data_IF_934190276680
#
_entry.id   IF_934190276680
#
_cell.length_a   1.000
_cell.length_b   1.000
_cell.length_c   1.000
_cell.angle_alpha   90.00
_cell.angle_beta   90.00
_cell.angle_gamma   90.00
#
_symmetry.space_group_name_H-M   'P 1'
#
loop_
_entity.id
_entity.type
_entity.pdbx_description
1 polymer ?
#
# COMPACT_ATOMS: atom_id res chain seq x y z
N UNK A 1 -22.45 21.65 -6.70
CA UNK A 1 -21.39 21.27 -5.77
C UNK A 1 -21.28 20.15 -5.80
N UNK A 2 -22.16 18.51 -5.95
CA UNK A 2 -22.15 17.17 -6.93
C UNK A 2 -21.16 17.15 -7.55
N UNK A 3 -21.14 17.95 -8.56
CA UNK A 3 -20.51 17.71 -10.15
C UNK A 3 -18.53 18.14 -10.30
N UNK A 4 -18.60 18.99 -9.09
CA UNK A 4 -16.71 19.29 -8.71
C UNK A 4 -16.07 18.35 -8.31
N UNK A 5 -17.19 17.73 -7.10
CA UNK A 5 -16.67 16.91 -5.81
C UNK A 5 -16.46 15.31 -7.31
N UNK A 6 -17.05 15.09 -8.02
CA UNK A 6 -17.51 13.93 -8.81
C UNK A 6 -16.47 13.74 -9.85
N UNK A 7 -16.02 14.94 -10.67
CA UNK A 7 -15.13 15.44 -11.23
C UNK A 7 -13.65 15.39 -10.62
N UNK A 8 -13.40 15.79 -9.79
CA UNK A 8 -12.26 15.51 -8.79
C UNK A 8 -11.35 14.43 -8.05
N UNK A 9 -12.66 13.46 -7.81
CA UNK A 9 -12.61 11.99 -8.10
C UNK A 9 -12.43 11.04 -9.08
N UNK A 10 -12.69 11.67 -10.29
CA UNK A 10 -12.47 10.82 -11.11
C UNK A 10 -10.81 11.10 -11.76
N UNK A 11 -10.64 12.27 -11.80
CA UNK A 11 -9.86 12.74 -11.95
C UNK A 11 -8.36 12.34 -11.23
N UNK A 12 -8.62 11.92 -9.73
CA UNK A 12 -8.07 11.74 -8.39
C UNK A 12 -7.73 9.62 -9.16
N UNK A 13 -8.86 9.24 -9.58
CA UNK A 13 -8.58 7.61 -9.84
C UNK A 13 -7.72 7.51 -11.36
N UNK A 14 -7.98 8.14 -12.00
CA UNK A 14 -7.09 8.29 -13.43
C UNK A 14 -5.64 8.74 -12.91
N UNK A 15 -5.39 9.27 -12.06
CA UNK A 15 -4.02 9.95 -11.59
C UNK A 15 -3.42 8.37 -10.78
N UNK A 16 -3.90 7.75 -10.10
CA UNK A 16 -3.44 6.49 -9.56
C UNK A 16 -3.65 5.55 -10.45
N UNK A 17 -4.36 5.29 -11.45
CA UNK A 17 -4.39 4.30 -12.42
C UNK A 17 -3.04 4.08 -13.51
N UNK A 18 -3.22 5.88 -13.40
CA UNK A 18 -1.42 6.46 -14.53
C UNK A 18 -0.66 5.63 -13.37
N UNK A 19 -0.73 6.07 -12.29
CA UNK A 19 1.21 6.06 -11.27
C UNK A 19 1.70 4.33 -11.40
N UNK A 20 0.06 3.30 -11.04
CA UNK A 20 0.14 1.90 -10.82
C UNK A 20 0.43 1.38 -12.63
N UNK A 21 -0.35 1.89 -13.19
CA UNK A 21 0.65 1.42 -14.29
C UNK A 21 1.75 1.47 -14.79
N UNK A 22 2.47 2.71 -14.59
CA UNK A 22 4.01 3.03 -14.60
C UNK A 22 4.61 1.69 -13.56
N UNK A 23 3.81 2.06 -12.37
CA UNK A 23 4.72 1.15 -11.45
C UNK A 23 5.19 -0.44 -11.59
N UNK A 24 3.63 -1.10 -12.32
CA UNK A 24 3.59 -2.31 -12.65
C UNK A 24 4.75 -2.47 -13.56
N UNK A 25 5.02 -1.85 -14.96
CA UNK A 25 5.89 -1.68 -15.70
C UNK A 25 7.79 -1.50 -15.02
N UNK A 26 7.61 -0.98 -13.96
CA UNK A 26 8.98 -1.07 -13.40
C UNK A 26 9.25 -2.31 -12.34
N UNK A 27 7.90 -2.83 -11.99
CA UNK A 27 8.44 -4.23 -11.33
C UNK A 27 8.29 -5.57 -12.74
N UNK A 28 8.18 -5.62 -13.76
CA UNK A 28 8.22 -6.79 -14.55
C UNK A 28 9.49 -6.59 -15.28
N UNK A 29 9.78 -5.23 -14.89
CA UNK A 29 11.72 -5.51 -15.92
C UNK A 29 12.54 -5.92 -15.57
N UNK A 30 13.53 -7.15 -15.98
CA UNK A 30 14.63 -7.86 -15.55
C UNK A 30 15.71 -7.48 -14.74
N UNK A 31 15.63 -8.14 -13.26
CA UNK A 31 16.73 -7.20 -12.80
C UNK A 31 17.93 -7.06 -13.22
N UNK A 32 18.22 -7.77 -14.18
CA UNK A 32 19.68 -7.91 -15.16
C UNK A 32 19.18 -7.52 -16.74
N UNK A 33 20.17 -6.24 -16.98
CA UNK A 33 19.61 -5.57 -18.17
C UNK A 33 20.11 -4.20 -18.76
N UNK A 34 21.21 -3.77 -19.36
CA UNK A 34 21.18 -2.20 -19.74
C UNK A 34 20.11 -1.42 -19.93
N UNK A 35 18.68 -2.03 -19.55
CA UNK A 35 17.67 -1.08 -19.41
C UNK A 35 17.78 0.24 -18.60
N UNK A 36 17.00 1.46 -19.30
CA UNK A 36 17.29 2.35 -18.33
C UNK A 36 16.57 3.09 -17.28
N UNK A 37 16.94 2.11 -16.10
CA UNK A 37 15.91 1.91 -14.91
C UNK A 37 15.78 2.90 -14.17
N UNK A 38 16.91 3.89 -14.16
CA UNK A 38 16.89 5.15 -13.60
C UNK A 38 15.82 6.06 -14.03
N UNK A 39 15.74 6.39 -15.22
CA UNK A 39 14.58 6.84 -16.32
C UNK A 39 13.30 6.59 -16.12
N UNK A 40 13.24 5.18 -15.36
CA UNK A 40 11.77 4.46 -15.44
C UNK A 40 11.44 4.86 -13.77
N UNK A 41 12.58 4.92 -12.80
CA UNK A 41 12.13 5.14 -11.72
C UNK A 41 11.61 6.61 -11.30
N UNK A 42 12.37 7.64 -12.27
CA UNK A 42 12.00 9.16 -11.99
C UNK A 42 10.94 9.22 -12.65
N UNK A 43 10.12 8.71 -13.89
CA UNK A 43 8.86 8.71 -14.35
C UNK A 43 8.06 8.09 -13.21
N UNK A 44 8.25 6.42 -12.54
CA UNK A 44 7.42 6.67 -11.36
C UNK A 44 7.05 7.33 -10.35
N UNK A 45 8.76 8.00 -9.45
CA UNK A 45 8.32 8.68 -8.61
C UNK A 45 7.81 10.06 -9.15
N UNK A 46 8.17 10.70 -9.97
CA UNK A 46 7.04 11.92 -10.64
C UNK A 46 5.60 11.30 -10.88
N UNK A 47 4.83 10.15 -11.23
CA UNK A 47 3.54 10.37 -11.12
C UNK A 47 3.22 9.99 -9.66
N UNK A 48 3.39 9.21 -9.09
CA UNK A 48 3.45 9.56 -7.49
C UNK A 48 3.41 10.75 -6.40
N UNK A 49 4.06 11.41 -6.86
CA UNK A 49 4.33 13.15 -6.23
C UNK A 49 3.31 13.84 -6.58
N UNK A 50 3.26 13.39 -8.38
CA UNK A 50 2.02 14.40 -8.72
C UNK A 50 0.21 14.27 -7.66
N UNK A 51 0.71 12.73 -7.75
CA UNK A 51 -0.77 12.21 -7.04
C UNK A 51 -0.67 12.07 -6.13
N UNK A 52 0.43 12.22 -5.08
CA UNK A 52 0.14 12.73 -3.49
C UNK A 52 -0.27 14.19 -3.51
N UNK A 53 0.50 14.91 -3.75
CA UNK A 53 0.37 16.42 -4.26
C UNK A 53 -1.67 17.06 -4.55
N UNK A 54 -1.98 16.11 -5.44
CA UNK A 54 -3.29 16.35 -5.94
C UNK A 54 -3.99 15.98 -4.55
N UNK A 55 -4.12 14.99 -4.57
CA UNK A 55 -4.48 14.39 -2.99
C UNK A 55 -4.58 15.21 -1.46
N UNK A 56 -3.31 15.75 -1.12
CA UNK A 56 -3.30 16.80 -0.36
C UNK A 56 -3.95 17.77 -0.54
N UNK A 57 -3.87 18.49 -1.43
CA UNK A 57 -4.54 19.52 -2.39
C UNK A 57 -6.46 19.75 -2.15
N UNK A 58 -6.53 18.52 -2.13
CA UNK A 58 -8.14 18.06 -2.65
C UNK A 58 -8.55 17.03 -1.49
N UNK A 59 -8.29 17.07 -0.40
CA UNK A 59 -8.78 16.05 0.57
C UNK A 59 -9.57 16.13 1.21
N UNK A 60 -10.55 16.93 1.29
CA UNK A 60 -11.80 17.47 2.10
C UNK A 60 -12.88 16.78 0.74
N UNK A 61 -12.52 17.39 -0.36
CA UNK A 61 -13.25 16.67 -1.35
C UNK A 61 -13.23 15.31 -1.69
N UNK A 62 -12.58 15.07 -1.98
CA UNK A 62 -11.84 13.82 -1.77
C UNK A 62 -12.62 12.73 -0.89
N UNK A 63 -12.65 13.21 0.49
CA UNK A 63 -13.37 12.56 1.71
C UNK A 63 -14.86 12.49 1.29
N UNK A 64 -15.50 13.84 1.48
CA UNK A 64 -16.71 13.91 1.09
C UNK A 64 -17.26 13.08 -0.28
N UNK A 65 -16.50 12.95 -1.53
CA UNK A 65 -16.52 11.85 -2.51
C UNK A 65 -16.43 10.51 -2.34
N UNK A 66 -16.31 10.14 -0.79
CA UNK A 66 -16.28 8.38 -0.86
C UNK A 66 -14.74 7.96 -0.40
N UNK A 67 -13.42 8.85 -0.95
CA UNK A 67 -12.67 8.22 -0.75
C UNK A 67 -12.20 7.62 0.93
N UNK A 68 -11.59 6.03 0.59
CA UNK A 68 -11.69 5.40 2.29
C UNK A 68 -9.96 5.71 2.55
N UNK A 69 -9.95 6.03 3.94
CA UNK A 69 -9.04 6.02 4.54
C UNK A 69 -7.45 4.50 3.78
N UNK A 70 -8.03 3.25 3.43
CA UNK A 70 -6.78 2.41 3.22
C UNK A 70 -6.31 2.81 1.78
N UNK A 71 -6.93 3.54 1.12
CA UNK A 71 -6.38 4.00 -0.15
C UNK A 71 -5.34 4.71 -0.14
N UNK A 72 -5.48 5.52 0.88
CA UNK A 72 -4.32 6.58 1.01
C UNK A 72 -3.59 6.14 1.42
N UNK A 73 -3.51 4.91 2.26
CA UNK A 73 -2.30 4.20 2.92
C UNK A 73 -1.80 3.21 1.73
N UNK A 74 -2.82 2.56 0.90
CA UNK A 74 -1.74 2.10 -0.37
C UNK A 74 -0.97 2.91 -1.21
N UNK A 75 -1.42 4.09 -1.31
CA UNK A 75 -0.57 4.70 -2.60
C UNK A 75 0.92 5.23 -1.44
N UNK A 76 0.44 5.38 -0.44
CA UNK A 76 1.59 5.79 0.63
C UNK A 76 2.73 4.48 0.44
N UNK A 77 1.76 3.50 0.74
CA UNK A 77 2.79 1.52 0.89
C UNK A 77 3.45 2.05 -0.92
N UNK A 78 3.30 2.36 -1.67
CA UNK A 78 3.58 2.47 -2.78
C UNK A 78 4.84 2.98 -3.21
N UNK A 79 4.60 4.70 -2.34
CA UNK A 79 5.81 5.55 -2.67
C UNK A 79 6.70 5.02 -1.59
N UNK A 80 6.43 4.46 -0.44
CA UNK A 80 7.87 3.87 0.59
C UNK A 80 8.28 1.96 -0.20
N UNK A 81 7.67 1.85 -1.10
CA UNK A 81 8.25 0.31 -2.27
C UNK A 81 8.94 1.03 -3.45
N UNK A 82 8.76 2.30 -3.62
CA UNK A 82 9.83 3.10 -4.59
C UNK A 82 10.98 3.04 -3.94
N UNK A 83 11.16 3.77 -2.90
CA UNK A 83 12.15 3.98 -1.93
C UNK A 83 12.83 3.16 -1.97
N UNK A 84 12.38 2.07 -1.12
CA UNK A 84 12.83 0.80 -0.90
C UNK A 84 13.61 -0.25 -2.35
N UNK A 85 12.83 -0.25 -3.59
CA UNK A 85 13.43 -0.24 -4.54
C UNK A 85 14.59 0.15 -5.35
N UNK A 86 14.56 2.00 -5.01
CA UNK A 86 15.93 2.52 -5.40
C UNK A 86 16.80 1.79 -4.47
N UNK A 87 16.94 2.14 -3.06
CA UNK A 87 17.96 1.27 -2.03
C UNK A 87 18.35 0.43 -2.37
N UNK A 88 17.54 -0.65 -3.03
CA UNK A 88 18.05 -2.03 -3.41
C UNK A 88 19.11 -1.86 -4.61
N UNK A 89 18.86 -0.71 -5.29
CA UNK A 89 19.83 -0.90 -6.20
C UNK A 89 21.00 -0.06 -6.07
N UNK A 90 20.84 1.47 -5.34
CA UNK A 90 21.79 2.13 -5.24
C UNK A 90 22.97 2.21 -4.38
N UNK A 91 22.23 1.22 -3.11
CA UNK A 91 22.77 0.88 -1.74
C UNK A 91 22.80 2.11 -0.53
N UNK A 92 22.11 3.31 -1.17
CA UNK A 92 22.29 4.70 -0.32
C UNK A 92 21.07 4.39 0.35
N UNK A 93 21.31 4.26 2.11
CA UNK A 93 20.46 4.43 3.33
C UNK A 93 19.21 5.61 3.12
N UNK A 94 19.96 6.58 2.90
CA UNK A 94 19.04 7.67 2.79
C UNK A 94 17.25 7.45 2.24
N UNK A 95 17.37 6.60 1.13
CA UNK A 95 16.73 6.09 0.89
C UNK A 95 15.70 4.84 1.49
N UNK A 96 16.48 3.94 2.29
CA UNK A 96 16.17 3.20 3.03
C UNK A 96 15.29 4.30 4.38
N UNK A 97 15.91 4.73 4.72
CA UNK A 97 14.81 5.78 5.69
C UNK A 97 13.47 6.51 5.56
N UNK A 98 13.80 7.47 4.04
CA UNK A 98 12.50 7.24 3.86
C UNK A 98 11.40 6.20 3.70
N UNK A 99 11.80 5.26 2.92
CA UNK A 99 11.02 4.13 3.03
C UNK A 99 9.83 3.56 4.77
N UNK A 100 11.23 3.89 5.47
CA UNK A 100 10.59 3.79 7.07
C UNK A 100 9.65 4.39 7.42
N UNK A 101 9.94 5.88 7.22
CA UNK A 101 8.97 6.93 7.70
C UNK A 101 8.11 6.73 6.73
N UNK A 102 7.84 6.72 5.40
CA UNK A 102 6.75 6.19 5.10
C UNK A 102 5.49 4.91 5.57
N UNK A 103 6.18 4.01 6.02
CA UNK A 103 5.54 2.74 6.69
C UNK A 103 5.17 3.00 8.20
N UNK A 104 5.90 3.69 8.48
CA UNK A 104 5.84 4.33 10.42
C UNK A 104 4.45 5.57 10.47
N UNK A 105 4.49 6.01 9.27
CA UNK A 105 3.50 6.69 9.09
C UNK A 105 2.16 6.26 8.85
N UNK A 106 2.08 5.13 7.74
CA UNK A 106 1.31 4.35 7.65
C UNK A 106 0.49 3.54 9.21
N UNK A 107 1.26 2.95 9.77
CA UNK A 107 1.20 2.20 10.80
C UNK A 107 0.35 3.16 11.89
N UNK A 108 1.07 4.64 12.03
CA UNK A 108 0.84 5.88 13.29
C UNK A 108 -0.83 6.08 12.73
N UNK A 109 -0.47 6.45 11.68
CA UNK A 109 -2.48 6.92 11.59
C UNK A 109 -3.41 5.79 11.53
N UNK A 110 -2.84 4.61 10.98
CA UNK A 110 -3.82 3.56 11.11
C UNK A 110 -4.70 3.33 10.24
N UNK A 111 -4.18 3.16 8.65
CA UNK A 111 -5.04 3.66 7.70
C UNK A 111 -5.62 2.23 7.19
N UNK A 112 -5.52 1.51 7.75
CA UNK A 112 -5.95 0.29 7.58
C UNK A 112 -7.14 -0.05 8.78
N UNK A 113 -6.87 0.32 9.86
CA UNK A 113 -8.15 0.41 10.99
C UNK A 113 -9.41 1.04 10.19
N UNK A 114 -10.29 0.61 11.01
CA UNK A 114 -12.03 1.30 11.26
C UNK A 114 -12.53 1.79 9.17
N UNK A 115 -12.05 0.70 8.76
CA UNK A 115 -13.03 0.24 7.46
C UNK A 115 -14.28 -0.51 7.59
N UNK A 116 -15.17 -0.16 8.01
CA UNK A 116 -16.48 -0.69 8.11
C UNK A 116 -16.73 -1.91 7.43
N UNK A 117 -16.06 -2.00 6.03
CA UNK A 117 -16.03 -3.27 5.87
C UNK A 117 -14.82 -4.51 5.76
N UNK A 118 -14.42 -4.01 7.11
CA UNK A 118 -12.74 -4.92 7.48
C UNK A 118 -13.17 -6.34 7.67
N UNK A 119 -14.26 -6.60 7.88
CA UNK A 119 -14.71 -8.24 8.35
C UNK A 119 -14.83 -8.64 6.79
N UNK A 120 -15.28 -8.32 5.73
CA UNK A 120 -15.80 -8.66 4.45
C UNK A 120 -14.43 -8.33 3.42
N UNK A 121 -13.69 -7.23 3.08
CA UNK A 121 -13.17 -7.43 1.61
C UNK A 121 -11.87 -7.83 2.44
N UNK A 122 -11.40 -9.30 1.57
CA UNK A 122 -10.33 -9.80 1.66
C UNK A 122 -9.37 -9.22 0.88
N UNK A 123 -9.63 -8.73 -0.33
CA UNK A 123 -8.77 -7.67 -1.10
C UNK A 123 -8.25 -6.42 -0.08
N UNK A 124 -8.87 -6.24 0.98
CA UNK A 124 -8.18 -4.81 2.03
C UNK A 124 -7.30 -5.57 2.60
N UNK A 125 -7.23 -6.66 3.16
CA UNK A 125 -6.41 -7.81 4.23
C UNK A 125 -5.51 -7.87 3.72
N UNK A 126 -5.51 -8.19 1.96
CA UNK A 126 -4.27 -8.68 1.43
C UNK A 126 -3.69 -7.74 1.21
N UNK A 127 -4.00 -6.43 1.24
CA UNK A 127 -2.83 -5.01 0.93
C UNK A 127 -2.16 -5.17 2.82
N UNK A 128 -3.09 -4.87 3.82
CA UNK A 128 -2.38 -4.40 4.58
C UNK A 128 -1.62 -5.35 4.84
N UNK A 129 -1.85 -6.79 4.69
CA UNK A 129 -0.53 -8.44 4.99
C UNK A 129 0.68 -7.77 3.96
N UNK A 130 0.15 -7.39 2.96
CA UNK A 130 1.74 -6.91 2.04
C UNK A 130 2.14 -5.98 2.83
N UNK A 131 1.85 -4.63 3.05
CA UNK A 131 2.14 -3.50 3.95
C UNK A 131 3.27 -4.07 4.88
N UNK A 132 2.44 -4.62 5.91
CA UNK A 132 3.24 -5.73 7.32
C UNK A 132 4.65 -6.15 7.13
N UNK A 133 4.81 -6.98 6.06
CA UNK A 133 5.50 -7.62 5.22
C UNK A 133 6.62 -6.94 4.87
N UNK A 134 6.46 -5.55 4.26
CA UNK A 134 7.48 -4.79 3.14
C UNK A 134 8.09 -3.63 4.33
N UNK A 135 6.97 -3.68 5.42
CA UNK A 135 7.68 -2.86 6.76
C UNK A 135 8.33 -3.54 7.63
N UNK A 136 8.52 -5.14 8.28
CA UNK A 136 9.42 -5.77 8.40
C UNK A 136 10.27 -5.39 7.83
N UNK A 137 10.36 -6.07 6.66
CA UNK A 137 11.47 -6.31 5.99
C UNK A 137 12.41 -4.93 6.27
N UNK A 138 11.82 -3.75 5.87
CA UNK A 138 12.92 -2.29 5.90
C UNK A 138 13.05 -2.36 7.48
N UNK A 139 12.35 -2.54 8.57
CA UNK A 139 12.42 -2.17 9.98
C UNK A 139 13.79 -3.21 10.46
N UNK A 140 13.80 -4.31 9.39
CA UNK A 140 14.86 -5.17 9.88
C UNK A 140 16.39 -5.18 9.31
N UNK A 141 16.26 -4.40 7.91
CA UNK A 141 17.82 -3.84 7.36
C UNK A 141 17.88 -2.81 8.18
N UNK A 142 17.80 -1.67 8.66
CA UNK A 142 17.62 -0.90 9.79
C UNK A 142 17.74 -1.32 11.42
N UNK A 143 17.71 -2.27 11.64
CA UNK A 143 18.09 -2.94 12.91
C UNK A 143 16.84 -2.23 14.05
N UNK A 144 15.87 -2.21 13.72
CA UNK A 144 14.57 -1.51 14.47
C UNK A 144 13.73 -2.52 15.44
N UNK A 145 14.72 -3.36 16.00
CA UNK A 145 14.24 -4.59 16.64
C UNK A 145 12.92 -4.20 17.44
N UNK A 146 12.32 -3.51 18.28
CA UNK A 146 11.30 -2.93 18.93
C UNK A 146 10.62 -3.04 18.30
N UNK A 147 10.44 -2.33 16.92
CA UNK A 147 9.73 -1.92 15.95
C UNK A 147 8.97 -3.52 14.89
N UNK A 148 9.82 -4.41 14.74
CA UNK A 148 9.99 -5.36 14.30
C UNK A 148 8.78 -6.63 15.03
N UNK A 149 9.34 -6.28 16.60
CA UNK A 149 8.79 -7.05 17.68
C UNK A 149 7.03 -6.92 17.28
N UNK A 150 6.77 -5.48 17.52
CA UNK A 150 5.54 -4.53 17.46
C UNK A 150 4.97 -5.39 15.94
N UNK A 151 5.53 -5.11 14.76
CA UNK A 151 5.12 -5.51 13.65
C UNK A 151 4.79 -7.16 13.26
N UNK A 152 5.03 -7.57 13.73
CA UNK A 152 5.60 -9.20 13.90
C UNK A 152 3.82 -9.64 14.70
N UNK A 153 4.27 -9.01 16.28
CA UNK A 153 3.07 -9.35 16.95
C UNK A 153 1.55 -8.88 15.59
N UNK A 154 1.69 -7.75 14.92
CA UNK A 154 0.20 -7.48 14.01
C UNK A 154 0.07 -8.64 13.00
N UNK A 155 1.10 -9.32 12.10
CA UNK A 155 1.02 -9.83 11.17
C UNK A 155 0.73 -10.69 11.49
N UNK A 156 0.88 -11.69 12.91
CA UNK A 156 0.58 -13.16 12.93
C UNK A 156 -0.98 -12.96 13.00
N UNK A 157 -1.48 -12.31 14.12
CA UNK A 157 -2.59 -11.72 14.40
C UNK A 157 -3.95 -11.27 13.25
N UNK A 158 -2.77 -10.64 12.43
CA UNK A 158 -3.99 -10.33 11.38
C UNK A 158 -3.94 -12.08 10.13
N UNK A 159 -2.73 -12.71 10.32
CA UNK A 159 -2.66 -14.06 9.58
C UNK A 159 -3.38 -15.20 10.37
N UNK A 160 -3.55 -15.23 11.60
CA UNK A 160 -4.51 -16.12 12.26
C UNK A 160 -5.98 -15.55 12.34
N UNK A 161 -6.48 -14.64 12.22
CA UNK A 161 -7.92 -13.89 11.63
C UNK A 161 -8.36 -14.37 10.15
N UNK A 162 -7.44 -14.24 9.05
CA UNK A 162 -7.49 -14.73 7.93
C UNK A 162 -7.39 -16.53 7.53
N UNK A 163 -6.89 -16.99 7.99
CA UNK A 163 -6.99 -18.73 8.30
C UNK A 163 -8.20 -18.81 9.16
N UNK A 164 -8.40 -18.63 10.18
CA UNK A 164 -9.63 -18.56 10.53
C UNK A 164 -11.01 -18.40 10.09
N UNK A 165 -10.97 -17.07 9.30
CA UNK A 165 -12.12 -16.77 8.32
C UNK A 165 -12.14 -17.80 7.07
N UNK A 166 -11.33 -18.36 6.34
CA UNK A 166 -10.71 -19.13 5.42
C UNK A 166 -11.13 -20.66 5.99
N UNK A 167 -11.35 -21.39 7.06
CA UNK A 167 -11.92 -22.35 7.94
C UNK A 167 -13.29 -22.07 7.97
N UNK A 168 -14.05 -21.28 8.01
CA UNK A 168 -15.12 -21.24 8.39
C UNK A 168 -15.73 -21.10 7.20
N UNK A 169 -15.57 -20.30 5.96
CA UNK A 169 -16.49 -19.87 4.53
C UNK A 169 -16.23 -21.59 3.90
N UNK A 170 -15.03 -22.12 4.29
CA UNK A 170 -15.00 -23.64 3.68
C UNK A 170 -16.38 -24.62 4.44
N UNK A 171 -16.04 -23.75 5.79
CA UNK A 171 -17.47 -24.73 6.74
C UNK A 171 -18.53 -25.00 6.02
N UNK A 172 -18.72 -23.36 5.77
CA UNK A 172 -20.12 -23.47 5.48
C UNK A 172 -20.85 -23.38 4.20
N UNK A 173 -19.91 -23.46 3.01
CA UNK A 173 -19.62 -24.10 2.08
C UNK A 173 -20.16 -25.10 1.79
N UNK A 174 -18.90 -25.95 2.53
CA UNK A 174 -19.74 -27.70 2.75
C UNK A 174 -20.96 -27.95 3.57
N UNK A 175 -21.54 -26.98 4.50
CA UNK A 175 -22.79 -27.06 4.94
C UNK A 175 -23.85 -27.22 4.08
N UNK A 176 -23.91 -26.45 3.39
CA UNK A 176 -25.09 -25.31 1.99
C UNK A 176 -24.90 -26.79 1.01
N UNK A 177 -23.73 -27.29 0.28
CA UNK A 177 -23.85 -28.40 -0.30
C UNK A 177 -24.42 -29.94 0.27
N UNK A 178 -24.34 -29.77 1.39
CA UNK A 178 -25.18 -31.26 1.55
C UNK A 178 -26.56 -31.04 2.40
N UNK A 179 -27.09 -29.66 1.78
CA UNK A 179 -28.56 -30.27 1.76
C UNK A 179 -29.10 -30.10 0.24
#
# INVERSE_FOLDING_TARGET
MSEDNDLTLQTFRALVENADHKFARVRDVPAYGRVNQNHFFHKVFKAYTRLWKYQQENRAKLIQSGLKRWEIGEIASRIGQLYFGQYMRASETRFLVEAYVFYEAILSRRYFEGSEASSKDLGVRSKELRFYARFLLVSLILNRTEMVKHLMDRFVALVDDLMMRFECLVNLVFAENRK
#
